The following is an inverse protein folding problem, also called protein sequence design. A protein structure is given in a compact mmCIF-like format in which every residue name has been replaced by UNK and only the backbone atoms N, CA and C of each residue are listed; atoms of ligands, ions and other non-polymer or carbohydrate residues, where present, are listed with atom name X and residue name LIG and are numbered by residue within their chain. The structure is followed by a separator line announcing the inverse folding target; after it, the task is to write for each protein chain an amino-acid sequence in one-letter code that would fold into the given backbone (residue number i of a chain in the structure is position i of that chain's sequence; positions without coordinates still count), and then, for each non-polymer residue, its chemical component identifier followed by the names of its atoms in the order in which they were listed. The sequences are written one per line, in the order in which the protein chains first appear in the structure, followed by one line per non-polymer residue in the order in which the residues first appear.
data_IF_642123339785
#
_entry.id   IF_642123339785
#
_cell.length_a   1.000
_cell.length_b   1.000
_cell.length_c   1.000
_cell.angle_alpha   90.00
_cell.angle_beta   90.00
_cell.angle_gamma   90.00
#
_symmetry.space_group_name_H-M   'P 1'
#
loop_
_entity.id
_entity.type
_entity.pdbx_description
1 polymer ?
#
# COMPACT_ATOMS: atom_id res chain seq x y z
N UNK A 1 26.67 -2.40 -20.79
CA UNK A 1 25.99 -1.26 -19.82
C UNK A 1 25.02 -1.19 -20.41
N UNK A 2 24.12 -1.73 -20.00
CA UNK A 2 22.39 -2.03 -20.78
C UNK A 2 21.70 -2.81 -19.72
N UNK A 3 20.46 -2.52 -19.18
CA UNK A 3 19.27 -3.38 -18.41
C UNK A 3 19.33 -3.06 -17.04
N UNK A 4 18.36 -1.80 -16.79
CA UNK A 4 18.03 -1.63 -16.49
C UNK A 4 16.30 -0.85 -16.88
N UNK A 5 15.36 -1.92 -17.56
CA UNK A 5 14.28 -1.53 -18.04
C UNK A 5 13.45 -2.97 -17.86
N UNK A 6 13.38 -3.48 -16.87
CA UNK A 6 12.23 -4.95 -16.53
C UNK A 6 12.24 -4.66 -15.05
N UNK A 7 12.25 -3.80 -14.05
CA UNK A 7 12.15 -3.72 -12.64
C UNK A 7 10.94 -3.84 -12.33
N UNK A 8 9.74 -3.84 -12.54
CA UNK A 8 8.19 -3.99 -12.27
C UNK A 8 7.42 -4.61 -12.74
N UNK A 9 7.43 -5.90 -13.40
CA UNK A 9 6.99 -6.76 -14.20
C UNK A 9 6.92 -8.04 -13.69
N UNK A 10 8.10 -8.25 -12.64
CA UNK A 10 8.73 -9.36 -12.30
C UNK A 10 7.95 -9.88 -10.57
N UNK A 11 7.21 -8.84 -10.08
CA UNK A 11 6.93 -9.56 -8.56
C UNK A 11 5.51 -10.43 -9.15
N UNK A 12 5.75 -11.67 -8.54
CA UNK A 12 4.86 -13.03 -8.57
C UNK A 12 3.95 -12.25 -7.28
N UNK A 13 3.07 -11.78 -7.80
CA UNK A 13 1.97 -11.22 -6.67
C UNK A 13 0.89 -12.54 -6.40
N UNK A 14 1.34 -13.39 -6.83
CA UNK A 14 0.57 -14.71 -6.04
C UNK A 14 1.32 -15.30 -5.43
N UNK A 15 2.80 -14.98 -5.23
CA UNK A 15 3.91 -15.72 -3.75
C UNK A 15 3.44 -14.53 -3.12
N UNK A 16 3.37 -13.79 -2.66
CA UNK A 16 3.27 -12.70 -1.44
C UNK A 16 2.21 -12.86 -0.66
N UNK A 17 1.97 -12.95 0.65
CA UNK A 17 1.10 -13.66 1.82
C UNK A 17 0.34 -12.37 1.95
N UNK A 18 -1.19 -12.31 0.78
CA UNK A 18 -2.16 -11.27 1.09
C UNK A 18 -2.95 -11.30 -0.37
N UNK A 19 -3.61 -10.50 -0.89
CA UNK A 19 -4.29 -10.33 -1.83
C UNK A 19 -3.41 -9.31 -2.41
N UNK A 20 -3.81 -8.92 -3.78
CA UNK A 20 -3.31 -7.74 -4.82
C UNK A 20 -3.45 -6.62 -4.17
N UNK A 21 -4.45 -6.29 -3.54
CA UNK A 21 -5.21 -5.16 -3.35
C UNK A 21 -4.42 -4.87 -1.99
N UNK A 22 -4.12 -5.52 -1.03
CA UNK A 22 -3.16 -5.40 0.22
C UNK A 22 -1.60 -4.82 0.09
N UNK A 23 -1.45 -5.17 -0.88
CA UNK A 23 0.05 -4.83 -1.44
C UNK A 23 -0.01 -3.79 -2.11
N UNK A 24 -0.85 -3.04 -2.92
CA UNK A 24 -1.15 -1.52 -3.52
C UNK A 24 -1.74 -0.72 -2.56
N UNK A 25 -2.41 -1.02 -1.39
CA UNK A 25 -2.60 -0.24 -0.35
C UNK A 25 -1.31 0.00 0.63
N UNK A 26 -0.20 -1.32 0.86
CA UNK A 26 0.87 -1.24 1.35
C UNK A 26 1.95 -0.34 0.88
N UNK A 27 1.93 -0.79 -0.77
CA UNK A 27 3.41 0.39 -0.93
C UNK A 27 2.68 2.12 -1.03
N UNK A 28 1.54 1.98 -1.29
CA UNK A 28 0.69 3.46 -1.31
C UNK A 28 0.85 4.18 -0.09
N UNK A 29 0.79 3.17 1.11
CA UNK A 29 1.04 3.68 2.76
C UNK A 29 2.58 4.05 2.22
N UNK A 30 3.59 2.80 2.26
CA UNK A 30 4.84 3.36 2.79
C UNK A 30 5.57 4.23 1.63
N UNK A 31 5.16 4.33 0.63
CA UNK A 31 5.23 5.35 -0.30
C UNK A 31 4.61 6.91 0.10
N UNK A 32 3.75 6.91 0.95
CA UNK A 32 2.96 8.20 1.88
C UNK A 32 3.54 8.93 3.24
N UNK A 33 4.20 7.60 3.72
CA UNK A 33 4.76 8.48 4.80
C UNK A 33 6.31 8.83 4.90
N UNK A 34 6.66 8.45 3.38
CA UNK A 34 8.11 9.72 3.32
C UNK A 34 7.22 11.24 2.37
N UNK A 35 6.38 11.30 2.34
CA UNK A 35 5.45 12.53 1.65
C UNK A 35 4.27 13.13 2.99
N UNK A 36 3.58 12.37 4.06
CA UNK A 36 2.64 12.56 4.89
C UNK A 36 1.24 12.73 4.23
N UNK A 37 1.15 11.92 3.11
CA UNK A 37 -0.70 12.50 2.66
C UNK A 37 -1.37 11.15 2.69
N UNK A 38 -2.34 12.06 2.70
CA UNK A 38 -3.55 10.88 2.89
C UNK A 38 -3.90 9.80 1.69
N UNK A 39 -3.00 8.90 1.54
CA UNK A 39 -2.87 8.38 -0.12
C UNK A 39 -4.33 7.04 -0.17
N UNK A 40 -4.50 6.83 1.18
CA UNK A 40 -5.41 5.40 1.31
C UNK A 40 -6.95 5.87 0.09
N UNK A 41 -7.00 7.38 -0.04
CA UNK A 41 -8.24 7.84 -0.51
C UNK A 41 -8.03 8.39 -2.10
N UNK A 42 -6.68 8.62 -2.19
CA UNK A 42 -6.40 9.21 -3.43
C UNK A 42 -6.45 7.96 -4.62
N UNK A 43 -6.59 7.02 -4.12
CA UNK A 43 -6.40 5.37 -5.03
C UNK A 43 -7.35 5.59 -6.11
N UNK A 44 -8.41 5.84 -4.96
CA UNK A 44 -10.04 6.00 -6.07
C UNK A 44 -10.17 7.31 -6.30
N UNK A 45 -9.23 8.44 -6.37
CA UNK A 45 -9.92 9.66 -6.47
C UNK A 45 -10.05 10.20 -7.78
N UNK A 46 -9.66 9.13 -8.66
CA UNK A 46 -9.91 9.43 -9.99
C UNK A 46 -11.01 8.29 -11.25
N UNK A 47 -11.71 7.80 -9.98
CA UNK A 47 -12.96 6.80 -10.61
C UNK A 47 -13.93 7.42 -10.05
N UNK A 48 -15.48 6.99 -10.78
CA UNK A 48 -16.54 7.69 -10.85
C UNK A 48 -17.46 6.64 -10.54
N UNK A 49 -18.86 7.37 -9.59
CA UNK A 49 -19.80 6.14 -9.23
C UNK A 49 -19.65 4.58 -9.34
N UNK A 50 -20.50 3.64 -9.00
CA UNK A 50 -20.07 2.08 -8.86
C UNK A 50 -18.71 2.07 -8.94
N UNK A 51 -17.34 2.15 -10.04
CA UNK A 51 -16.00 2.25 -9.71
C UNK A 51 -15.32 2.22 -8.67
N UNK A 52 -15.88 3.49 -7.97
CA UNK A 52 -15.23 4.14 -7.10
C UNK A 52 -15.80 3.48 -5.77
N UNK A 53 -16.78 3.35 -5.75
CA UNK A 53 -17.47 2.17 -4.69
C UNK A 53 -16.58 1.65 -3.99
N UNK A 54 -16.24 0.78 -4.94
CA UNK A 54 -16.23 -0.31 -5.53
C UNK A 54 -14.39 -0.70 -5.28
N UNK A 55 -13.99 0.37 -5.95
CA UNK A 55 -12.02 0.41 -5.35
C UNK A 55 -12.48 0.83 -3.72
N UNK A 56 -13.21 2.06 -3.03
CA UNK A 56 -13.23 1.99 -1.87
C UNK A 56 -13.30 0.82 -0.80
N UNK A 57 -14.21 -0.01 -1.60
CA UNK A 57 -14.42 -1.27 -0.67
C UNK A 57 -13.17 -2.00 -0.45
N UNK A 58 -12.59 -2.35 -1.63
CA UNK A 58 -11.45 -3.21 -1.65
C UNK A 58 -10.54 -2.62 -0.83
N UNK A 59 -10.30 -1.14 -1.04
CA UNK A 59 -9.31 -0.56 -0.05
C UNK A 59 -9.42 -0.63 1.24
N UNK A 60 -10.49 -0.96 1.57
CA UNK A 60 -11.08 -0.80 3.03
C UNK A 60 -10.63 -2.65 3.93
N UNK A 61 -10.97 -2.95 3.08
CA UNK A 61 -10.82 -5.07 2.98
C UNK A 61 -9.36 -4.58 3.25
N UNK A 62 -8.57 -4.16 1.91
CA UNK A 62 -7.19 -4.55 1.80
C UNK A 62 -6.36 -3.73 3.45
N UNK A 63 -7.02 -2.80 3.91
CA UNK A 63 -6.75 -2.01 5.12
C UNK A 63 -6.89 -2.89 6.45
N UNK A 64 -8.04 -3.39 6.31
CA UNK A 64 -8.35 -4.85 7.44
C UNK A 64 -7.30 -5.48 7.91
N UNK A 65 -7.19 -6.21 6.52
CA UNK A 65 -6.15 -7.19 6.42
C UNK A 65 -4.69 -7.30 6.72
N UNK A 66 -4.23 -5.78 6.34
CA UNK A 66 -2.35 -5.24 6.89
C UNK A 66 -2.63 -5.00 8.31
N UNK A 67 -4.11 -4.70 8.78
CA UNK A 67 -4.19 -4.30 10.36
C UNK A 67 -4.18 -5.65 10.82
N UNK A 68 -4.58 -6.51 10.48
CA UNK A 68 -4.83 -8.24 10.97
C UNK A 68 -3.80 -8.67 11.03
N UNK A 69 -3.19 -8.43 10.11
CA UNK A 69 -1.19 -8.73 10.33
C UNK A 69 -0.71 -8.26 10.72
N UNK A 70 -0.83 -7.14 11.36
CA UNK A 70 0.21 -6.01 12.67
C UNK A 70 0.96 -5.55 11.59
N UNK A 71 0.63 -5.06 10.04
CA UNK A 71 1.62 -4.76 9.39
C UNK A 71 1.50 -2.84 9.14
N UNK A 72 -0.05 -2.61 9.49
CA UNK A 72 -0.34 -1.22 9.63
C UNK A 72 -1.37 -0.85 10.75
N UNK A 73 -1.20 0.05 11.63
CA UNK A 73 -2.07 0.78 12.40
C UNK A 73 -2.83 1.92 12.10
N UNK A 74 -4.13 2.25 12.75
CA UNK A 74 -4.19 3.24 12.40
C UNK A 74 -4.23 4.82 13.30
N UNK A 75 -4.35 5.98 13.84
CA UNK A 75 -4.49 6.97 14.61
C UNK A 75 -4.59 8.10 14.29
N UNK A 76 -5.60 8.41 14.64
CA UNK A 76 -6.35 10.26 14.62
C UNK A 76 -5.39 10.98 14.79
N UNK A 77 -5.11 11.97 13.65
CA UNK A 77 -4.37 13.22 13.55
C UNK A 77 -5.23 14.01 12.87
N UNK A 78 -5.37 15.40 13.87
CA UNK A 78 -6.42 16.38 13.29
C UNK A 78 -7.78 16.11 12.99
N UNK A 79 -8.31 15.09 13.73
CA UNK A 79 -10.30 15.04 13.31
C UNK A 79 -9.74 13.90 12.14
N UNK A 80 -8.61 13.61 12.01
CA UNK A 80 -8.59 12.35 10.85
C UNK A 80 -8.22 11.27 11.12
N UNK A 81 -9.05 9.94 10.85
CA UNK A 81 -8.20 9.02 10.59
C UNK A 81 -7.22 8.80 9.93
N UNK A 82 -6.10 8.62 10.31
CA UNK A 82 -4.50 8.30 9.24
C UNK A 82 -4.28 6.43 9.29
N UNK A 83 -3.43 6.30 8.39
CA UNK A 83 -2.99 4.87 8.41
C UNK A 83 -1.26 4.75 8.17
N UNK A 84 -0.62 4.67 9.35
CA UNK A 84 0.50 4.43 9.44
C UNK A 84 0.99 2.62 9.58
N UNK A 85 2.91 2.47 8.80
CA UNK A 85 3.23 1.53 8.84
C UNK A 85 3.94 1.28 10.29
N UNK A 86 3.33 -0.27 10.95
CA UNK A 86 4.03 -0.14 12.00
C UNK A 86 5.87 -0.47 11.93
N UNK A 87 6.27 -1.20 12.98
CA UNK A 87 7.69 -1.79 12.55
C UNK A 87 8.18 -2.18 12.13
N UNK A 88 7.43 -3.58 11.98
CA UNK A 88 7.56 -4.67 11.06
C UNK A 88 6.67 -4.11 9.71
N UNK A 89 6.23 -3.51 9.42
CA UNK A 89 5.79 -2.85 8.14
C UNK A 89 6.42 -2.22 7.38
N UNK A 90 7.45 -1.56 8.36
CA UNK A 90 8.39 -0.01 7.47
C UNK A 90 10.00 -1.46 7.31
N UNK A 91 10.15 -2.38 8.04
CA UNK A 91 10.90 -3.80 7.56
C UNK A 91 10.79 -4.18 6.22
N UNK A 92 9.38 -4.84 6.39
CA UNK A 92 8.63 -4.97 4.83
C UNK A 92 8.89 -4.16 3.71
N UNK A 93 8.69 -3.10 4.01
CA UNK A 93 8.60 -1.94 2.91
C UNK A 93 10.04 -1.60 2.47
N UNK A 94 11.10 -1.79 3.76
CA UNK A 94 12.19 -1.55 3.32
C UNK A 94 12.80 -3.09 2.06
N UNK A 95 12.54 -4.00 3.21
CA UNK A 95 13.27 -5.14 2.34
C UNK A 95 12.54 -5.69 0.74
N UNK A 96 11.20 -4.80 0.36
CA UNK A 96 10.48 -4.63 -0.85
C UNK A 96 11.40 -3.42 -1.86
N UNK A 97 11.71 -1.85 -0.86
CA UNK A 97 12.40 -1.38 -1.74
C UNK A 97 13.82 -2.31 -1.94
N UNK A 98 14.57 -2.65 -1.44
CA UNK A 98 16.22 -3.06 -1.46
C UNK A 98 15.74 -4.11 -2.80
N UNK A 99 14.92 -4.87 -2.96
CA UNK A 99 14.50 -5.88 -4.28
C UNK A 99 13.85 -4.81 -5.17
N UNK A 100 13.64 -4.00 -5.71
CA UNK A 100 13.00 -3.11 -6.78
C UNK A 100 13.96 -1.82 -6.54
N UNK A 101 14.92 -1.22 -6.25
CA UNK A 101 16.41 -0.87 -6.58
C UNK A 101 16.95 -1.13 -7.50
N UNK A 102 17.50 -0.06 -8.81
CA UNK A 102 18.13 -0.74 -10.15
C UNK A 102 19.04 -1.27 -10.06
#
# INVERSE_FOLDING_TARGET
MLEAKKSLLLVDWDKLPGGRWEWIVFLTIARGINQHRHIHMELCGRLEGSEKENCKRRVREALKGLKDKGIVYRKKRYGRLHSYLTTEGKILAAKICEVCQP
#
